data_IF_746591720141
#
_entry.id   IF_746591720141
#
_cell.length_a   1.000
_cell.length_b   1.000
_cell.length_c   1.000
_cell.angle_alpha   90.00
_cell.angle_beta   90.00
_cell.angle_gamma   90.00
#
_symmetry.space_group_name_H-M   'P 1'
#
loop_
_entity.id
_entity.type
_entity.pdbx_description
1 polymer ?
#
# COMPACT_ATOMS: atom_id res chain seq x y z
N UNK A 1 16.79 37.91 -14.89
CA UNK A 1 17.10 36.69 -15.61
C UNK A 1 17.35 35.38 -14.74
N UNK A 2 16.53 34.95 -14.44
CA UNK A 2 16.16 33.39 -13.66
C UNK A 2 16.69 32.22 -14.71
N UNK A 3 17.97 31.24 -14.16
CA UNK A 3 18.20 30.63 -14.81
C UNK A 3 17.69 29.35 -14.84
N UNK A 4 17.34 28.30 -15.79
CA UNK A 4 16.61 26.95 -15.39
C UNK A 4 16.88 26.16 -14.59
N UNK A 5 18.16 26.53 -13.56
CA UNK A 5 18.44 25.56 -12.86
C UNK A 5 17.68 24.77 -11.78
N UNK A 6 16.69 25.04 -11.36
CA UNK A 6 15.64 24.47 -10.35
C UNK A 6 15.17 23.25 -10.33
N UNK A 7 14.83 23.08 -11.92
CA UNK A 7 13.85 21.27 -12.04
C UNK A 7 14.79 20.34 -11.93
N UNK A 8 15.93 20.39 -12.52
CA UNK A 8 16.66 18.81 -12.71
C UNK A 8 17.77 18.53 -11.32
N UNK A 9 17.80 19.63 -10.51
CA UNK A 9 18.02 19.63 -9.48
C UNK A 9 17.04 18.95 -8.50
N UNK A 10 15.71 19.82 -8.71
CA UNK A 10 14.83 19.29 -8.12
C UNK A 10 14.53 17.69 -7.85
N UNK A 11 14.72 17.45 -9.38
CA UNK A 11 14.07 16.03 -9.71
C UNK A 11 15.17 14.97 -9.42
N UNK A 12 16.42 15.07 -9.67
CA UNK A 12 17.70 14.30 -8.92
C UNK A 12 17.70 14.58 -7.24
N UNK A 13 17.39 15.06 -6.59
CA UNK A 13 17.43 15.45 -4.95
C UNK A 13 15.76 14.70 -4.67
N UNK A 14 14.66 14.44 -5.49
CA UNK A 14 13.74 13.57 -5.68
C UNK A 14 13.94 12.33 -5.85
N UNK A 15 14.66 11.69 -6.70
CA UNK A 15 15.47 10.42 -7.08
C UNK A 15 16.04 9.83 -5.84
N UNK A 16 16.81 10.67 -5.51
CA UNK A 16 18.25 10.35 -4.40
C UNK A 16 16.83 10.18 -3.04
N UNK A 17 15.94 11.09 -2.83
CA UNK A 17 14.95 10.68 -1.61
C UNK A 17 14.35 9.38 -1.90
N UNK A 18 13.89 9.36 -2.73
CA UNK A 18 12.68 8.10 -3.22
C UNK A 18 13.72 6.69 -3.20
N UNK A 19 15.08 7.15 -3.43
CA UNK A 19 16.15 5.83 -3.45
C UNK A 19 16.11 5.89 -1.82
N UNK A 20 16.66 6.65 -0.89
CA UNK A 20 17.07 6.62 0.67
C UNK A 20 15.74 5.91 1.56
N UNK A 21 14.32 6.47 0.98
CA UNK A 21 12.97 5.96 1.42
C UNK A 21 12.47 4.68 1.13
N UNK A 22 13.11 4.30 -0.24
CA UNK A 22 12.66 2.60 -0.50
C UNK A 22 13.75 2.27 0.46
N UNK A 23 14.99 2.16 0.57
CA UNK A 23 15.91 1.96 1.19
C UNK A 23 15.81 1.64 3.23
N UNK A 24 15.23 3.04 3.63
CA UNK A 24 14.55 2.65 4.80
C UNK A 24 13.54 1.61 5.13
N UNK A 25 12.64 2.09 4.14
CA UNK A 25 11.30 1.39 4.00
C UNK A 25 11.71 -0.42 4.39
N UNK A 26 12.39 -0.73 3.33
CA UNK A 26 12.82 -2.03 2.75
C UNK A 26 13.73 -2.53 4.37
N UNK A 27 14.71 -2.08 4.65
CA UNK A 27 15.43 -2.32 5.88
C UNK A 27 14.53 -2.42 7.21
N UNK A 28 13.65 -1.46 7.86
CA UNK A 28 12.78 -1.13 8.81
C UNK A 28 11.98 -2.26 8.72
N UNK A 29 11.43 -2.92 7.54
CA UNK A 29 10.50 -4.07 7.51
C UNK A 29 10.97 -5.70 7.25
N UNK A 30 12.41 -5.15 7.38
CA UNK A 30 12.86 -6.58 7.13
C UNK A 30 13.19 -7.92 7.58
N UNK A 31 13.20 -7.86 9.14
CA UNK A 31 12.72 -8.45 9.98
C UNK A 31 11.41 -9.11 10.27
N UNK A 32 10.19 -8.61 9.92
CA UNK A 32 9.04 -9.09 9.37
C UNK A 32 9.01 -10.00 8.30
N UNK A 33 9.55 -9.55 7.37
CA UNK A 33 10.15 -10.53 5.93
C UNK A 33 10.26 -11.64 6.26
N UNK A 34 11.51 -11.76 6.91
CA UNK A 34 12.57 -12.78 7.55
C UNK A 34 11.77 -13.21 7.86
N UNK A 35 10.33 -13.52 8.59
CA UNK A 35 9.56 -14.58 9.00
C UNK A 35 9.00 -15.24 8.02
N UNK A 36 8.63 -14.24 6.91
CA UNK A 36 7.79 -15.13 5.48
C UNK A 36 8.60 -16.65 5.20
N UNK A 37 10.54 -16.29 5.17
CA UNK A 37 11.14 -17.59 5.07
C UNK A 37 10.78 -19.09 5.67
N UNK A 38 10.44 -18.69 6.81
CA UNK A 38 10.53 -19.55 7.97
C UNK A 38 8.94 -20.70 7.72
N UNK A 39 7.82 -19.93 6.85
CA UNK A 39 6.76 -20.98 6.82
C UNK A 39 6.76 -21.93 6.14
N UNK A 40 5.85 -23.18 5.85
CA UNK A 40 5.88 -23.88 5.08
C UNK A 40 5.47 -23.46 3.28
N UNK A 41 6.47 -24.27 2.76
CA UNK A 41 6.06 -24.11 1.54
C UNK A 41 4.61 -23.71 0.95
N UNK A 42 3.77 -24.34 1.69
CA UNK A 42 2.01 -24.52 1.51
C UNK A 42 1.58 -22.58 1.79
N UNK A 43 2.20 -22.26 3.19
CA UNK A 43 1.56 -21.00 3.93
C UNK A 43 2.20 -19.70 2.67
N UNK A 44 3.60 -19.83 2.46
CA UNK A 44 4.62 -18.92 1.49
C UNK A 44 3.42 -18.60 0.27
N UNK A 45 3.06 -19.73 -0.34
CA UNK A 45 2.03 -19.48 -1.61
C UNK A 45 0.77 -18.92 -1.32
N UNK A 46 0.05 -19.47 0.19
CA UNK A 46 -1.16 -18.44 0.18
C UNK A 46 -0.37 -17.08 0.58
N UNK A 47 0.29 -16.37 1.30
CA UNK A 47 1.14 -15.39 1.49
C UNK A 47 1.54 -14.52 0.53
N UNK A 48 2.13 -14.86 -0.49
CA UNK A 48 2.74 -14.21 -1.83
C UNK A 48 1.25 -14.34 -2.52
N UNK A 49 -0.08 -15.54 -2.91
CA UNK A 49 -1.05 -14.78 -3.63
C UNK A 49 -1.91 -13.64 -2.96
N UNK A 50 -0.80 -12.81 -2.86
CA UNK A 50 -1.68 -11.62 -2.55
C UNK A 50 -2.36 -10.79 -3.77
N UNK A 51 -2.83 -11.33 -4.80
CA UNK A 51 -3.49 -11.12 -6.13
C UNK A 51 -5.46 -11.13 -5.58
N UNK A 52 -5.39 -11.96 -4.35
CA UNK A 52 -6.89 -12.48 -3.72
C UNK A 52 -7.24 -11.12 -2.73
N UNK A 53 -6.28 -10.26 -2.17
CA UNK A 53 -6.90 -9.15 -1.34
C UNK A 53 -6.96 -8.01 -2.15
N UNK A 54 -6.06 -8.53 -3.33
CA UNK A 54 -6.61 -6.41 -4.07
C UNK A 54 -8.27 -6.69 -4.81
N UNK A 55 -8.68 -7.71 -5.13
CA UNK A 55 -9.95 -7.68 -5.27
C UNK A 55 -10.76 -6.89 -4.45
N UNK A 56 -10.70 -7.73 -3.01
CA UNK A 56 -11.50 -7.19 -1.77
C UNK A 56 -10.86 -6.03 -2.00
N UNK A 57 -10.17 -5.23 -1.56
CA UNK A 57 -9.58 -4.20 -1.20
C UNK A 57 -10.38 -3.34 -2.68
N UNK A 58 -10.54 -3.89 -3.66
CA UNK A 58 -10.99 -3.04 -4.71
C UNK A 58 -12.22 -2.74 -4.38
N UNK A 59 -13.11 -3.34 -4.10
CA UNK A 59 -14.53 -3.84 -3.78
C UNK A 59 -14.67 -2.70 -3.02
N UNK A 60 -14.24 -3.00 -1.49
CA UNK A 60 -14.32 -2.03 -0.44
C UNK A 60 -13.70 -0.62 -0.99
N UNK A 61 -12.75 0.15 -1.53
CA UNK A 61 -12.42 1.20 -2.26
C UNK A 61 -13.73 1.85 -2.68
N UNK A 62 -14.01 0.54 -4.00
CA UNK A 62 -15.31 0.88 -4.73
C UNK A 62 -16.66 1.44 -3.77
N UNK A 63 -17.15 0.35 -3.12
CA UNK A 63 -18.22 0.83 -2.00
C UNK A 63 -18.20 2.14 -1.04
N UNK A 64 -16.69 2.37 -0.83
CA UNK A 64 -16.38 3.37 0.41
C UNK A 64 -16.75 4.58 -0.90
N UNK A 65 -16.08 4.71 -1.77
CA UNK A 65 -16.14 6.12 -2.70
C UNK A 65 -17.73 6.17 -3.26
N UNK A 66 -18.47 5.37 -3.81
CA UNK A 66 -20.18 5.44 -3.56
C UNK A 66 -20.60 6.51 -2.21
N UNK A 67 -20.31 6.36 -0.96
CA UNK A 67 -20.71 6.78 0.10
C UNK A 67 -19.36 8.00 0.66
N UNK A 68 -19.83 8.97 0.45
CA UNK A 68 -19.01 9.93 1.08
C UNK A 68 -18.64 10.44 2.50
N UNK A 69 -20.26 9.83 2.72
CA UNK A 69 -19.71 10.17 4.51
C UNK A 69 -21.05 8.92 5.03
N UNK A 70 -20.66 8.26 6.14
CA UNK A 70 -21.19 7.62 6.86
C UNK A 70 -21.71 7.98 8.23
N UNK A 71 -23.18 7.96 8.83
CA UNK A 71 -23.59 8.50 9.38
C UNK A 71 -23.44 7.94 10.37
N UNK A 72 -22.84 6.70 10.59
CA UNK A 72 -22.34 5.80 12.04
C UNK A 72 -21.02 4.83 11.56
N UNK A 73 -20.27 4.41 12.10
CA UNK A 73 -19.21 3.14 11.75
C UNK A 73 -19.63 1.87 11.60
N UNK A 74 -21.38 1.67 12.91
CA UNK A 74 -21.90 0.44 12.31
C UNK A 74 -22.53 0.63 10.81
N UNK A 75 -23.01 1.79 10.51
CA UNK A 75 -23.41 2.17 8.99
C UNK A 75 -22.38 1.64 7.82
N UNK A 76 -20.92 2.03 8.50
CA UNK A 76 -19.47 1.82 7.57
C UNK A 76 -19.41 -0.05 7.03
N UNK A 77 -19.43 -0.40 8.60
CA UNK A 77 -19.35 -2.04 8.88
C UNK A 77 -20.28 -2.61 8.22
N UNK A 78 -21.51 -2.00 7.84
CA UNK A 78 -23.18 -2.75 7.22
C UNK A 78 -22.43 -2.96 5.65
N UNK A 79 -21.86 -1.81 4.87
CA UNK A 79 -22.16 -1.73 3.82
C UNK A 79 -20.54 -2.18 2.97
N UNK A 80 -19.58 -3.08 3.90
CA UNK A 80 -18.50 -3.90 3.82
C UNK A 80 -19.13 -5.47 3.85
N UNK A 81 -19.60 -5.66 5.09
CA UNK A 81 -20.35 -6.91 4.98
C UNK A 81 -21.16 -7.51 4.17
N UNK A 82 -21.93 -6.07 3.52
CA UNK A 82 -23.06 -6.51 2.75
C UNK A 82 -22.49 -6.65 1.20
N UNK A 83 -21.09 -6.30 1.45
CA UNK A 83 -20.21 -6.41 -0.34
C UNK A 83 -19.63 -7.92 -0.51
N UNK A 84 -19.15 -8.36 0.70
CA UNK A 84 -19.20 -9.86 0.25
C UNK A 84 -20.14 -10.98 0.54
#
# INVERSE_FOLDING_TARGET
>A
MRKPTNQISALFTLMLRFSYLSYIYWHSNWEGLMLLYGYPKGMTKVIYITNTIEPLSNIIRTMVNKRKMFPSDQAAFKVVYLAT
#
